data_IF_178351798681
#
_entry.id   IF_178351798681
#
_cell.length_a   1.000
_cell.length_b   1.000
_cell.length_c   1.000
_cell.angle_alpha   90.00
_cell.angle_beta   90.00
_cell.angle_gamma   90.00
#
_symmetry.space_group_name_H-M   'P 1'
#
loop_
_entity.id
_entity.type
_entity.pdbx_description
1 polymer ?
#
# COMPACT_ATOMS: atom_id res chain seq x y z
N UNK A 1 0.45 20.99 13.66
CA UNK A 1 1.32 22.09 13.18
C UNK A 1 2.95 21.44 13.43
N UNK A 2 3.63 20.79 12.17
CA UNK A 2 5.31 20.43 12.55
C UNK A 2 6.34 21.08 12.83
N UNK A 3 6.63 20.94 13.61
CA UNK A 3 7.78 21.47 14.21
C UNK A 3 8.69 21.99 13.45
N UNK A 4 9.39 22.97 13.65
CA UNK A 4 11.11 22.99 12.64
C UNK A 4 11.73 22.55 13.46
N UNK A 5 12.56 21.76 12.35
CA UNK A 5 13.67 20.77 12.76
C UNK A 5 15.02 21.75 11.77
N UNK A 6 16.07 21.55 13.01
CA UNK A 6 17.24 22.59 12.57
C UNK A 6 17.91 21.27 11.52
N UNK A 7 18.79 21.95 10.49
CA UNK A 7 19.98 21.37 9.95
C UNK A 7 20.68 20.86 10.77
N UNK A 8 20.87 20.65 12.02
CA UNK A 8 21.56 20.29 12.71
C UNK A 8 20.79 19.36 13.80
N UNK A 9 20.01 18.97 13.61
CA UNK A 9 18.88 18.11 14.43
C UNK A 9 19.83 16.43 14.63
N UNK A 10 19.72 15.91 15.27
CA UNK A 10 20.18 14.67 15.46
C UNK A 10 19.15 13.65 14.92
N UNK A 11 18.31 13.76 14.64
CA UNK A 11 16.79 12.71 13.93
C UNK A 11 18.05 12.11 12.38
N UNK A 12 17.93 10.45 12.27
CA UNK A 12 18.05 10.21 11.54
C UNK A 12 17.17 10.70 10.01
N UNK A 13 17.41 10.42 8.70
CA UNK A 13 16.99 10.75 7.45
C UNK A 13 15.35 10.13 7.40
N UNK A 14 15.06 8.76 8.23
CA UNK A 14 14.37 7.74 8.02
C UNK A 14 13.39 8.75 8.91
N UNK A 15 13.79 9.02 10.10
CA UNK A 15 12.98 9.55 11.58
C UNK A 15 12.33 10.60 10.97
N UNK A 16 13.23 11.84 10.52
CA UNK A 16 13.38 13.08 9.87
C UNK A 16 11.74 13.02 8.45
N UNK A 17 11.82 12.02 7.69
CA UNK A 17 10.78 11.18 6.67
C UNK A 17 9.75 10.82 7.23
N UNK A 18 9.45 10.26 8.06
CA UNK A 18 8.38 9.52 8.82
C UNK A 18 7.97 10.38 9.91
N UNK A 19 8.19 11.51 10.66
CA UNK A 19 7.71 12.06 11.81
C UNK A 19 7.56 13.24 11.43
N UNK A 20 8.19 13.95 10.36
CA UNK A 20 8.42 15.21 10.44
C UNK A 20 8.04 15.81 8.84
N UNK A 21 7.12 15.07 8.32
CA UNK A 21 6.29 15.36 7.10
C UNK A 21 4.86 15.77 7.71
N UNK A 22 4.32 17.11 6.72
CA UNK A 22 2.64 17.46 6.86
C UNK A 22 1.77 16.11 6.06
N UNK A 23 0.99 16.00 6.49
CA UNK A 23 -0.08 15.19 5.57
C UNK A 23 -0.19 15.29 3.64
N UNK A 24 0.29 16.38 3.48
CA UNK A 24 0.40 16.64 2.14
C UNK A 24 1.80 16.28 1.33
N UNK A 25 2.66 15.81 2.56
CA UNK A 25 3.97 15.82 1.98
C UNK A 25 4.12 13.89 1.84
N UNK A 26 2.97 13.38 2.14
CA UNK A 26 2.83 11.74 2.64
C UNK A 26 2.54 11.34 1.01
N UNK A 27 3.19 9.84 0.40
CA UNK A 27 2.66 9.69 -0.81
C UNK A 27 2.48 8.14 -1.22
N UNK A 28 1.85 7.68 0.17
CA UNK A 28 1.46 6.50 0.19
C UNK A 28 -0.11 6.43 -0.69
N UNK A 29 -0.55 4.90 -1.07
CA UNK A 29 -1.91 5.00 -1.56
C UNK A 29 -2.54 4.84 -0.67
N UNK A 30 -3.71 4.95 -0.86
CA UNK A 30 -5.10 5.54 0.41
C UNK A 30 -5.24 4.49 0.67
N UNK A 31 -5.17 2.88 -0.35
CA UNK A 31 -5.52 1.79 0.10
C UNK A 31 -5.02 1.65 1.50
N UNK A 32 -3.45 2.16 1.93
CA UNK A 32 -3.25 1.60 3.19
C UNK A 32 -3.37 2.71 4.32
N UNK A 33 -3.86 3.57 4.19
CA UNK A 33 -4.43 4.58 5.46
C UNK A 33 -6.13 3.97 5.97
N UNK A 34 -6.63 2.67 5.18
CA UNK A 34 -7.87 2.49 5.59
C UNK A 34 -7.94 2.52 7.36
N UNK A 35 -9.16 2.16 7.99
CA UNK A 35 -9.58 1.57 9.09
C UNK A 35 -9.16 0.14 8.69
N UNK A 36 -8.56 -0.82 9.94
CA UNK A 36 -8.17 -1.79 9.97
C UNK A 36 -9.56 -2.73 10.22
N UNK A 37 -10.99 -2.37 10.42
CA UNK A 37 -11.93 -3.01 10.32
C UNK A 37 -11.98 -4.39 11.24
N UNK A 38 -13.27 -4.77 10.62
CA UNK A 38 -12.61 -6.69 11.20
C UNK A 38 -11.24 -7.21 10.68
N UNK A 39 -10.91 -8.51 11.26
CA UNK A 39 -10.05 -9.34 10.32
C UNK A 39 -10.24 -9.75 9.06
N UNK A 40 -11.26 -9.79 8.23
CA UNK A 40 -12.04 -9.91 6.66
C UNK A 40 -11.14 -8.68 6.26
N UNK A 41 -11.41 -7.08 6.21
CA UNK A 41 -11.30 -6.04 6.01
C UNK A 41 -9.30 -6.07 5.65
N UNK A 42 -8.84 -6.54 7.13
CA UNK A 42 -7.41 -5.92 7.52
C UNK A 42 -6.87 -7.42 6.21
N UNK A 43 -7.31 -8.41 6.19
CA UNK A 43 -6.76 -9.41 4.97
C UNK A 43 -7.16 -8.93 3.25
N UNK A 44 -7.81 -8.71 3.33
CA UNK A 44 -8.26 -8.62 1.93
C UNK A 44 -7.45 -7.05 1.52
N UNK A 45 -7.32 -6.17 2.40
CA UNK A 45 -6.09 -5.09 2.08
C UNK A 45 -5.00 -5.86 2.23
N UNK A 46 -4.35 -6.47 2.93
CA UNK A 46 -3.16 -6.88 3.04
C UNK A 46 -3.10 -7.95 1.73
N UNK A 47 -3.96 -8.79 1.73
CA UNK A 47 -4.08 -9.93 -0.02
C UNK A 47 -4.23 -8.63 -1.04
N UNK A 48 -4.72 -7.48 -0.95
CA UNK A 48 -4.74 -6.49 -1.98
C UNK A 48 -3.48 -5.86 -2.82
N UNK A 49 -2.54 -5.46 -1.29
CA UNK A 49 -1.56 -4.63 -1.56
C UNK A 49 -0.27 -5.38 -1.65
N UNK A 50 -0.22 -7.05 -0.95
CA UNK A 50 1.18 -7.46 -1.14
C UNK A 50 0.73 -7.89 -2.56
N UNK A 51 -0.12 -8.66 -2.95
CA UNK A 51 0.18 -9.08 -4.66
C UNK A 51 0.27 -7.59 -5.19
N UNK A 52 0.13 -7.03 -5.43
CA UNK A 52 0.38 -5.42 -6.20
C UNK A 52 2.22 -5.13 -5.84
N UNK A 53 2.29 -5.00 -4.40
CA UNK A 53 3.91 -5.16 -4.58
C UNK A 53 4.88 -5.88 -4.50
N UNK A 54 4.16 -6.95 -4.18
CA UNK A 54 5.39 -8.12 -5.01
C UNK A 54 5.56 -8.34 -6.53
N UNK A 55 4.80 -8.33 -7.64
CA UNK A 55 4.57 -8.08 -8.95
C UNK A 55 5.85 -6.70 -8.90
N UNK A 56 5.23 -5.52 -8.43
CA UNK A 56 6.54 -4.81 -8.56
C UNK A 56 7.65 -5.23 -8.09
N UNK A 57 7.85 -5.55 -7.18
CA UNK A 57 9.05 -6.03 -6.00
C UNK A 57 9.72 -6.95 -7.31
N UNK A 58 9.37 -7.99 -8.01
CA UNK A 58 9.89 -8.46 -8.43
C UNK A 58 10.77 -8.27 -9.43
N UNK A 59 9.62 -7.53 -10.64
CA UNK A 59 10.22 -6.55 -11.61
C UNK A 59 11.75 -5.70 -11.17
N UNK A 60 11.46 -4.79 -10.22
CA UNK A 60 12.50 -4.10 -8.86
C UNK A 60 14.04 -5.16 -8.78
N UNK A 61 13.92 -6.50 -8.78
CA UNK A 61 15.07 -6.54 -8.69
C UNK A 61 16.14 -6.53 -9.97
N UNK A 62 15.58 -6.39 -11.12
CA UNK A 62 16.48 -6.10 -12.10
C UNK A 62 16.41 -4.38 -12.47
N UNK A 63 16.51 -3.70 -11.55
CA UNK A 63 16.86 -2.46 -11.31
C UNK A 63 18.07 -2.21 -12.09
N UNK A 64 18.02 -1.08 -12.78
CA UNK A 64 19.48 -0.49 -12.41
C UNK A 64 20.18 0.51 -11.89
N UNK A 65 19.52 0.63 -11.15
CA UNK A 65 19.80 1.02 -9.43
C UNK A 65 20.09 -0.26 -8.63
N UNK A 66 21.32 0.02 -7.79
CA UNK A 66 22.10 -1.67 -6.87
C UNK A 66 21.17 -1.28 -5.70
N UNK A 67 21.06 -0.16 -4.99
CA UNK A 67 19.66 -0.04 -3.87
C UNK A 67 18.29 -0.27 -4.12
N UNK A 68 17.96 0.08 -4.91
CA UNK A 68 16.27 -0.40 -5.12
C UNK A 68 16.11 -2.11 -5.81
N UNK A 69 17.30 -2.55 -6.71
CA UNK A 69 17.39 -3.86 -7.19
C UNK A 69 17.69 -4.87 -5.16
N UNK A 70 18.59 -4.19 -4.21
CA UNK A 70 19.03 -4.74 -3.04
C UNK A 70 17.77 -4.95 -2.49
N UNK A 71 17.30 -3.99 -2.17
CA UNK A 71 15.76 -3.62 -1.30
C UNK A 71 14.46 -4.87 -1.79
N UNK A 72 14.45 -4.69 -3.24
CA UNK A 72 13.56 -5.68 -3.56
C UNK A 72 13.81 -7.26 -3.66
N UNK A 73 15.28 -7.52 -3.63
CA UNK A 73 16.32 -8.58 -3.97
C UNK A 73 15.28 -9.29 -2.01
N UNK A 74 15.28 -8.27 -1.10
CA UNK A 74 14.99 -9.15 0.23
C UNK A 74 13.65 -8.60 0.51
N UNK A 75 12.68 -8.09 -0.02
CA UNK A 75 11.41 -7.51 0.24
C UNK A 75 10.51 -8.48 -0.44
N UNK A 76 11.01 -9.10 -1.73
CA UNK A 76 10.55 -10.40 -2.38
C UNK A 76 9.86 -11.50 -1.72
N UNK A 77 10.82 -12.01 -0.62
CA UNK A 77 10.72 -13.46 0.25
C UNK A 77 9.57 -12.42 0.97
N UNK A 78 9.87 -11.68 1.25
CA UNK A 78 8.50 -11.43 2.91
C UNK A 78 7.00 -11.05 2.07
N UNK A 79 7.13 -9.94 1.05
CA UNK A 79 6.29 -10.17 0.33
C UNK A 79 5.25 -11.41 -0.32
N UNK A 80 6.27 -12.57 -0.38
CA UNK A 80 5.29 -13.90 -0.95
C UNK A 80 4.90 -14.27 0.07
N UNK A 81 5.52 -14.42 1.36
CA UNK A 81 5.05 -14.80 2.96
C UNK A 81 3.50 -13.90 2.74
N UNK A 82 3.97 -12.69 3.26
CA UNK A 82 2.81 -11.52 3.17
C UNK A 82 1.33 -12.17 2.26
N UNK A 83 1.43 -12.12 0.75
CA UNK A 83 0.09 -12.60 -0.20
C UNK A 83 -0.37 -14.22 0.54
N UNK A 84 0.59 -14.84 0.64
CA UNK A 84 0.16 -16.60 0.96
C UNK A 84 -0.65 -16.90 1.89
N UNK A 85 -0.13 -15.62 3.18
CA UNK A 85 -0.70 -15.56 4.54
C UNK A 85 -2.55 -15.02 3.92
N UNK A 86 -2.31 -14.23 3.14
CA UNK A 86 -3.67 -13.16 3.42
C UNK A 86 -4.69 -14.54 2.23
N UNK A 87 -3.85 -14.50 0.94
CA UNK A 87 -4.78 -15.49 0.54
C UNK A 87 -4.91 -17.27 1.20
N UNK A 88 -4.48 -17.60 2.00
CA UNK A 88 -4.99 -18.76 2.66
C UNK A 88 -6.11 -18.33 3.77
N UNK A 89 -6.20 -17.06 4.54
CA UNK A 89 -7.13 -16.81 5.15
C UNK A 89 -8.60 -16.05 4.61
N UNK A 90 -8.24 -15.73 3.15
CA UNK A 90 -9.55 -15.06 2.38
C UNK A 90 -10.25 -16.73 1.85
N UNK A 91 -9.46 -17.35 1.14
CA UNK A 91 -9.83 -18.84 1.43
C UNK A 91 -10.78 -19.34 2.21
N UNK A 92 -10.22 -19.43 3.39
CA UNK A 92 -10.56 -19.98 4.79
C UNK A 92 -11.56 -19.13 4.92
N UNK A 93 -12.04 -17.75 4.84
CA UNK A 93 -13.03 -17.07 5.32
C UNK A 93 -14.27 -16.79 4.37
N UNK A 94 -13.86 -17.54 3.03
CA UNK A 94 -14.81 -17.24 2.03
C UNK A 94 -15.04 -18.61 2.07
N UNK A 95 -14.61 -19.79 1.70
CA UNK A 95 -15.10 -21.27 2.71
C UNK A 95 -15.66 -21.75 3.99
N UNK A 96 -15.97 -20.63 4.59
CA UNK A 96 -16.05 -21.04 6.40
C UNK A 96 -17.80 -20.84 6.27
N UNK A 97 -18.11 -20.22 7.28
CA UNK A 97 -19.59 -20.04 7.93
C UNK A 97 -20.27 -19.13 6.57
N UNK A 98 -21.48 -19.02 6.79
CA UNK A 98 -22.08 -18.07 5.93
C UNK A 98 -21.52 -16.29 6.41
N UNK A 99 -21.38 -16.27 7.97
CA UNK A 99 -21.10 -14.99 8.71
C UNK A 99 -19.37 -14.64 8.02
N UNK A 100 -18.65 -15.81 8.16
CA UNK A 100 -17.77 -15.43 7.49
C UNK A 100 -17.16 -14.99 6.37
N UNK A 101 -18.24 -16.00 5.35
CA UNK A 101 -18.21 -15.50 3.72
C UNK A 101 -18.83 -14.42 3.43
N UNK A 102 -19.73 -13.80 4.16
CA UNK A 102 -20.34 -12.23 4.51
C UNK A 102 -19.35 -11.51 4.75
N UNK A 103 -18.50 -11.36 5.82
CA UNK A 103 -17.25 -10.54 5.96
C UNK A 103 -16.50 -10.28 5.06
N UNK A 104 -15.87 -11.65 4.33
CA UNK A 104 -15.24 -11.08 3.07
C UNK A 104 -15.60 -10.53 1.79
N UNK A 105 -17.15 -10.64 1.73
CA UNK A 105 -17.37 -10.48 0.32
C UNK A 105 -17.30 -8.69 0.99
N UNK A 106 -18.24 -8.63 2.24
CA UNK A 106 -18.10 -7.01 2.77
C UNK A 106 -16.82 -6.45 2.31
N UNK A 107 -15.91 -7.08 2.77
CA UNK A 107 -14.34 -6.61 2.94
C UNK A 107 -13.59 -6.14 1.18
N UNK A 108 -14.47 -7.63 0.47
CA UNK A 108 -13.61 -7.05 -1.17
C UNK A 108 -14.40 -5.89 -1.37
N UNK A 109 -15.96 -5.72 -1.16
CA UNK A 109 -16.70 -4.18 -1.28
C UNK A 109 -15.89 -3.38 -1.44
N UNK A 110 -15.61 -3.48 0.04
CA UNK A 110 -14.78 -1.80 0.84
C UNK A 110 -13.68 -1.30 0.12
N UNK A 111 -12.71 -2.47 -0.14
CA UNK A 111 -11.42 -2.55 -0.54
C UNK A 111 -10.96 -2.20 -1.77
N UNK A 112 -11.93 -2.81 -2.47
CA UNK A 112 -11.84 -2.81 -4.20
C UNK A 112 -11.94 -1.10 -4.82
N UNK A 113 -12.88 -0.72 -4.40
CA UNK A 113 -12.40 1.24 -4.93
C UNK A 113 -11.12 1.82 -5.00
N UNK A 114 -10.53 1.14 -4.13
CA UNK A 114 -8.84 1.57 -3.91
C UNK A 114 -7.72 0.93 -4.78
N UNK A 115 -8.21 0.13 -5.99
CA UNK A 115 -7.51 -1.03 -6.58
C UNK A 115 -6.51 0.11 -7.49
N UNK A 116 -7.42 0.99 -8.47
CA UNK A 116 -7.32 1.03 -9.13
C UNK A 116 -5.66 2.47 -9.09
N UNK A 117 -5.90 2.78 -7.88
CA UNK A 117 -4.89 3.85 -7.83
C UNK A 117 -3.27 3.33 -7.48
N UNK A 118 -3.66 1.81 -7.19
CA UNK A 118 -2.16 0.92 -7.69
C UNK A 118 -1.34 1.38 -9.04
N UNK A 119 -2.50 1.76 -9.63
CA UNK A 119 -2.09 1.46 -11.14
C UNK A 119 -1.61 2.92 -12.21
N UNK A 120 -1.91 4.21 -10.85
CA UNK A 120 -1.72 5.74 -11.77
C UNK A 120 -0.50 5.76 -11.64
N UNK A 121 0.76 5.59 -12.83
CA UNK A 121 2.20 6.04 -12.02
C UNK A 121 1.98 7.24 -11.92
N UNK A 122 3.24 7.81 -11.17
CA UNK A 122 3.64 9.31 -11.13
C UNK A 122 4.53 9.63 -12.43
N UNK A 123 4.90 10.70 -12.70
CA UNK A 123 5.67 10.88 -13.65
C UNK A 123 7.19 10.71 -13.57
N UNK A 124 7.72 10.97 -12.07
CA UNK A 124 9.05 10.20 -11.68
C UNK A 124 8.70 8.46 -11.65
N UNK A 125 8.15 7.57 -11.45
CA UNK A 125 7.77 6.22 -11.90
C UNK A 125 7.99 5.95 -13.76
N UNK A 126 7.38 7.05 -14.24
CA UNK A 126 7.11 6.52 -16.32
C UNK A 126 8.57 7.17 -16.50
N UNK A 127 9.47 8.08 -15.74
CA UNK A 127 10.63 8.43 -16.60
C UNK A 127 11.59 7.88 -15.89
N UNK A 128 11.77 6.82 -14.84
CA UNK A 128 12.70 6.43 -14.44
C UNK A 128 12.31 4.94 -14.77
N UNK A 129 10.88 4.08 -14.98
CA UNK A 129 10.98 3.01 -16.14
C UNK A 129 11.34 2.85 -17.74
N UNK A 130 11.50 4.31 -18.01
CA UNK A 130 11.99 3.86 -19.42
C UNK A 130 13.46 4.10 -19.30
N UNK A 131 14.28 4.42 -18.46
CA UNK A 131 15.90 4.10 -18.25
C UNK A 131 16.01 2.91 -17.69
N UNK A 132 15.01 2.24 -16.90
CA UNK A 132 15.28 0.56 -16.50
C UNK A 132 15.59 1.03 -14.10
N UNK A 133 15.30 2.16 -14.49
CA UNK A 133 15.31 2.25 -12.65
C UNK A 133 14.16 1.87 -11.72
N UNK A 134 12.96 2.37 -12.32
CA UNK A 134 11.76 1.95 -11.58
C UNK A 134 11.04 1.21 -12.68
N UNK A 135 9.67 0.82 -11.78
CA UNK A 135 8.95 -0.13 -12.51
C UNK A 135 7.64 0.52 -12.88
N UNK A 136 7.05 0.66 -14.20
CA UNK A 136 5.66 1.48 -14.31
C UNK A 136 4.94 0.21 -13.76
N UNK A 137 3.84 1.08 -12.88
CA UNK A 137 2.94 0.36 -12.24
C UNK A 137 1.84 -0.31 -13.09
N UNK A 138 1.79 -0.08 -14.01
CA UNK A 138 0.61 -0.24 -14.95
C UNK A 138 1.30 -1.59 -15.76
N UNK A 139 2.06 -2.07 -16.00
CA UNK A 139 3.03 -3.03 -16.51
C UNK A 139 2.86 -4.66 -15.50
N UNK A 140 2.34 -4.39 -14.37
CA UNK A 140 1.68 -5.39 -13.18
C UNK A 140 0.49 -5.83 -13.32
N UNK A 141 -0.44 -5.14 -14.16
CA UNK A 141 -1.66 -5.24 -13.83
C UNK A 141 -2.51 -6.14 -14.04
N UNK A 142 -1.75 -6.73 -15.48
CA UNK A 142 -2.47 -8.49 -15.28
C UNK A 142 -2.01 -9.23 -14.24
N UNK A 143 -0.87 -9.39 -14.20
CA UNK A 143 -0.39 -10.83 -13.10
C UNK A 143 -1.35 -10.35 -11.81
N UNK A 144 -1.52 -9.12 -11.22
CA UNK A 144 -2.15 -8.78 -10.22
C UNK A 144 -3.82 -9.39 -10.38
N UNK A 145 -4.30 -9.00 -11.67
CA UNK A 145 -5.56 -8.99 -11.71
C UNK A 145 -6.22 -10.96 -11.73
N UNK A 146 -4.76 -11.71 -12.57
CA UNK A 146 -4.81 -13.04 -12.35
C UNK A 146 -4.70 -13.37 -10.97
N UNK A 147 -3.59 -13.37 -10.03
CA UNK A 147 -3.75 -13.50 -9.08
C UNK A 147 -4.80 -13.46 -8.06
N UNK A 148 -5.04 -11.96 -7.62
CA UNK A 148 -6.21 -12.03 -7.41
C UNK A 148 -7.93 -12.61 -7.91
N UNK A 149 -8.20 -12.88 -9.14
CA UNK A 149 -9.49 -13.75 -9.77
C UNK A 149 -8.81 -15.19 -9.31
N UNK A 150 -7.84 -16.01 -9.21
CA UNK A 150 -7.52 -17.53 -8.76
C UNK A 150 -7.78 -17.63 -7.25
N UNK A 151 -7.10 -15.93 -6.21
CA UNK A 151 -7.44 -16.10 -5.03
C UNK A 151 -9.08 -16.14 -4.58
N UNK A 152 -10.07 -15.23 -5.41
CA UNK A 152 -10.91 -14.75 -5.18
C UNK A 152 -11.92 -16.32 -5.74
N UNK A 153 -11.54 -17.13 -6.89
CA UNK A 153 -12.69 -18.07 -7.20
C UNK A 153 -12.14 -19.19 -6.01
N UNK A 154 -10.99 -19.80 -5.86
CA UNK A 154 -11.13 -20.29 -4.34
C UNK A 154 -11.39 -20.11 -3.60
N UNK A 155 -11.91 -18.70 -3.07
CA UNK A 155 -13.07 -18.44 -2.04
C UNK A 155 -14.04 -18.72 -1.81
N UNK A 156 -14.73 -18.57 -3.59
CA UNK A 156 -16.18 -18.63 -3.95
C UNK A 156 -16.57 -17.37 -3.53
N UNK A 157 -15.88 -16.17 -4.15
CA UNK A 157 -15.90 -14.93 -3.98
C UNK A 157 -16.28 -13.98 -5.64
N UNK A 158 -16.90 -13.97 -5.77
CA UNK A 158 -16.57 -12.95 -7.31
C UNK A 158 -16.14 -11.50 -7.51
N UNK A 159 -14.90 -11.20 -8.37
CA UNK A 159 -14.54 -10.10 -8.43
C UNK A 159 -15.72 -9.15 -8.32
N UNK A 160 -15.54 -8.21 -7.69
CA UNK A 160 -16.60 -7.07 -7.40
C UNK A 160 -16.72 -6.49 -8.96
N UNK A 161 -17.56 -5.68 -9.67
CA UNK A 161 -18.08 -4.30 -9.91
C UNK A 161 -17.88 -3.31 -9.33
N UNK A 162 -17.24 -2.07 -9.77
CA UNK A 162 -17.35 -1.21 -8.99
C UNK A 162 -17.03 0.60 -9.60
N UNK A 163 -17.17 1.48 -9.09
CA UNK A 163 -16.74 2.77 -9.56
C UNK A 163 -15.20 2.84 -8.54
N UNK A 164 -14.19 2.59 -8.96
CA UNK A 164 -13.27 3.29 -8.18
C UNK A 164 -13.21 4.54 -7.37
N UNK A 165 -12.49 4.88 -6.08
CA UNK A 165 -12.58 5.93 -5.22
C UNK A 165 -12.13 7.67 -6.48
N UNK A 166 -12.79 8.21 -6.50
CA UNK A 166 -12.18 9.90 -7.78
C UNK A 166 -10.82 10.18 -6.74
N UNK A 167 -10.45 10.26 -7.64
CA UNK A 167 -9.18 11.86 -7.34
C UNK A 167 -9.86 12.99 -7.88
N UNK A 168 -8.79 13.90 -6.80
CA UNK A 168 -9.34 15.36 -6.45
C UNK A 168 -8.11 15.93 -7.60
N UNK A 169 -8.83 16.51 -9.05
CA UNK A 169 -8.27 17.14 -10.13
C UNK A 169 -6.80 16.34 -10.58
N UNK A 170 -6.88 15.00 -10.74
CA UNK A 170 -6.36 13.62 -10.52
C UNK A 170 -5.38 13.33 -9.96
N UNK A 171 -5.39 13.82 -8.81
CA UNK A 171 -4.48 13.64 -7.50
C UNK A 171 -5.37 12.48 -6.32
N UNK A 172 -4.52 11.07 -6.07
CA UNK A 172 -4.76 10.79 -5.00
C UNK A 172 -3.60 10.97 -3.80
N UNK A 173 -3.53 9.82 -3.29
CA UNK A 173 -2.23 9.76 -2.22
C UNK A 173 -0.96 9.73 -2.42
N UNK A 174 -0.36 9.25 -3.87
CA UNK A 174 0.75 9.07 -4.13
C UNK A 174 0.92 10.62 -4.62
N UNK A 175 -0.18 12.00 -4.39
CA UNK A 175 0.35 13.22 -4.75
C UNK A 175 -0.22 14.20 -3.75
N UNK A 176 -0.38 13.50 -2.78
CA UNK A 176 -0.58 14.35 -0.89
C UNK A 176 -1.99 14.21 -0.75
N UNK A 177 -2.88 13.64 -1.62
CA UNK A 177 -4.49 14.02 -1.29
C UNK A 177 -4.88 12.50 -0.82
N UNK A 178 -5.04 12.81 1.02
CA UNK A 178 -5.27 11.22 1.45
C UNK A 178 -6.90 11.28 1.92
N UNK A 179 -6.86 10.22 2.44
CA UNK A 179 -8.65 10.13 3.32
C UNK A 179 -8.21 10.81 4.38
N UNK A 180 -9.51 11.29 4.98
CA UNK A 180 -10.03 11.41 6.03
C UNK A 180 -9.79 10.68 7.22
N UNK A 181 -9.29 9.33 7.19
CA UNK A 181 -8.54 8.33 7.71
C UNK A 181 -7.26 8.80 8.21
N UNK A 182 -6.25 9.53 7.90
CA UNK A 182 -5.16 9.57 7.43
C UNK A 182 -4.38 10.61 8.64
N UNK A 183 -4.97 11.61 8.44
CA UNK A 183 -4.64 12.79 9.92
C UNK A 183 -4.71 12.06 10.86
N UNK A 184 -5.76 11.65 11.42
CA UNK A 184 -5.54 11.07 12.97
C UNK A 184 -4.22 9.88 13.07
N UNK A 185 -4.15 9.00 11.81
CA UNK A 185 -3.05 7.73 12.21
C UNK A 185 -1.54 8.98 12.03
N UNK A 186 -1.00 9.84 11.35
CA UNK A 186 -0.08 10.11 11.55
C UNK A 186 0.41 11.03 12.69
N UNK A 187 -0.70 12.15 13.26
CA UNK A 187 -1.41 12.45 14.42
C UNK A 187 -0.53 11.74 15.35
N UNK A 188 -1.48 10.37 15.88
CA UNK A 188 -0.36 9.40 16.22
C UNK A 188 0.82 8.73 16.45
N UNK A 189 0.79 8.21 15.29
CA UNK A 189 2.90 7.89 14.73
C UNK A 189 3.94 9.34 15.28
N UNK A 190 3.15 10.37 15.24
CA UNK A 190 4.44 11.44 14.99
C UNK A 190 4.07 12.26 16.54
N UNK A 191 3.28 12.06 17.04
CA UNK A 191 3.36 13.01 18.58
C UNK A 191 4.32 13.01 19.61
N UNK A 192 5.41 11.52 19.71
CA UNK A 192 6.58 11.34 20.68
C UNK A 192 7.63 12.19 20.10
N UNK A 193 7.50 12.26 18.74
CA UNK A 193 9.13 12.72 18.36
C UNK A 193 8.84 14.31 18.05
N UNK A 194 7.19 14.86 17.43
CA UNK A 194 7.03 15.95 17.51
C UNK A 194 7.31 16.79 18.99
N UNK A 195 7.00 16.55 20.03
CA UNK A 195 6.93 16.65 21.47
C UNK A 195 8.59 16.82 21.65
N UNK A 196 9.15 16.22 21.08
CA UNK A 196 10.68 15.82 21.61
C UNK A 196 11.84 15.86 20.54
N UNK A 197 11.93 17.33 19.21
CA UNK A 197 12.32 16.88 17.87
C UNK A 197 13.80 16.87 18.41
N UNK A 198 14.56 16.92 18.87
CA UNK A 198 16.32 16.95 19.39
C UNK A 198 16.46 15.72 20.30
N UNK A 199 15.46 14.45 20.32
CA UNK A 199 15.05 13.57 21.35
C UNK A 199 16.19 12.57 20.50
N UNK A 200 16.94 11.36 20.97
CA UNK A 200 17.79 10.17 20.55
C UNK A 200 17.24 9.50 20.79
N UNK A 201 16.36 7.73 19.69
CA UNK A 201 16.13 6.77 20.66
C UNK A 201 16.94 5.76 19.83
#
# INVERSE_FOLDING_TARGET
>A
MVPFISDTSPAPAEDALAFFRDEADFRNVRLTELDNGDFAKSLVRLLVFSTWRLAVFTRLQESRDPVLAAVANKGVKELTYHRDYAARWVVTLGCGTDESKRRVRDAVTRIWPYVSELFIPTDEEIALAKVGVAVDPRDVREEFDSVLAQVLHAAELDAPEGKSVGTIGGRGGRRGIHTEAFGPLIAEMQVVARAHPEGVW
#
